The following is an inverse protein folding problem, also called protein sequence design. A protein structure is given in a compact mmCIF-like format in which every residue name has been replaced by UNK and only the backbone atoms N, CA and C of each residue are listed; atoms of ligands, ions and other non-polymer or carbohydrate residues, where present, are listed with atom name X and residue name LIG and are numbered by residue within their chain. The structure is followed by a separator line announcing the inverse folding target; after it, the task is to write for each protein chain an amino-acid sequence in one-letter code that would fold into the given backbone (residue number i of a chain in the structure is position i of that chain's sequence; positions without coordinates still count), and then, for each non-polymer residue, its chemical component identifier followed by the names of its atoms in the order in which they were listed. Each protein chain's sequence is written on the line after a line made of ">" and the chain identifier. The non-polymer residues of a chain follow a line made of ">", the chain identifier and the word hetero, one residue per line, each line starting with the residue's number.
data_IF_745049103277
#
_entry.id   IF_745049103277
#
_cell.length_a   1.000
_cell.length_b   1.000
_cell.length_c   1.000
_cell.angle_alpha   90.00
_cell.angle_beta   90.00
_cell.angle_gamma   90.00
#
_symmetry.space_group_name_H-M   'P 1'
#
loop_
_entity.id
_entity.type
_entity.pdbx_description
1 polymer ?
#
# COMPACT_ATOMS: atom_id res chain seq x y z
N UNK A 1 4.28 -7.88 -1.14
CA UNK A 1 3.84 -7.51 0.18
C UNK A 1 4.27 -6.53 0.68
N UNK A 2 3.48 -6.31 1.35
CA UNK A 2 3.67 -5.14 3.12
C UNK A 2 4.59 -5.57 3.87
N UNK A 3 5.59 -4.59 4.31
CA UNK A 3 5.89 -5.22 5.50
C UNK A 3 6.17 -4.18 6.98
N UNK A 4 5.74 -4.14 8.18
CA UNK A 4 5.60 -3.14 9.05
C UNK A 4 6.41 -2.84 9.96
N UNK A 5 8.11 -2.75 9.76
CA UNK A 5 8.53 -3.07 10.89
C UNK A 5 8.57 -1.99 12.09
N UNK A 6 7.58 -1.37 12.41
CA UNK A 6 7.33 -0.50 13.50
C UNK A 6 6.13 -1.43 14.32
N UNK A 7 6.99 -0.47 15.70
CA UNK A 7 6.00 -0.86 17.09
C UNK A 7 4.09 -0.72 17.10
N UNK A 8 3.27 0.18 15.91
CA UNK A 8 2.10 0.30 15.56
C UNK A 8 1.65 -0.30 14.39
N UNK A 9 0.35 -0.18 14.80
CA UNK A 9 -0.27 -0.68 13.76
C UNK A 9 -0.35 0.52 12.83
N UNK A 10 -0.54 -0.20 11.16
CA UNK A 10 -0.53 0.28 10.20
C UNK A 10 -1.89 0.81 9.72
N UNK A 11 -3.44 1.00 9.67
CA UNK A 11 -4.04 0.92 8.79
C UNK A 11 -4.24 1.51 7.46
N UNK A 12 -3.96 1.08 6.33
CA UNK A 12 -4.13 1.26 5.20
C UNK A 12 -5.62 1.34 4.52
N UNK A 13 -5.66 2.29 3.83
CA UNK A 13 -7.24 2.34 3.11
C UNK A 13 -7.04 2.12 1.68
N UNK A 14 -6.00 2.15 0.90
CA UNK A 14 -5.69 1.77 -0.24
C UNK A 14 -4.73 2.01 -0.32
N UNK A 15 -4.33 1.20 -1.61
CA UNK A 15 -3.06 0.90 -2.23
C UNK A 15 -3.11 1.35 -3.53
N UNK A 16 -2.17 1.69 -4.77
CA UNK A 16 -2.43 1.68 -5.89
C UNK A 16 -1.15 1.88 -6.82
N UNK A 17 -1.19 1.16 -7.52
CA UNK A 17 0.23 0.80 -8.20
C UNK A 17 0.51 1.28 -9.58
N UNK A 18 0.92 2.40 -10.28
CA UNK A 18 0.98 2.51 -11.56
C UNK A 18 2.45 2.99 -12.18
N UNK A 19 2.84 2.28 -13.70
CA UNK A 19 4.24 2.47 -14.27
C UNK A 19 3.56 3.63 -15.12
N UNK A 20 2.39 4.53 -14.98
CA UNK A 20 1.70 5.37 -15.98
C UNK A 20 1.21 5.43 -17.16
N UNK A 21 0.84 3.60 -17.50
CA UNK A 21 0.51 3.36 -18.88
C UNK A 21 -0.90 1.77 -18.03
N UNK A 22 -0.01 1.69 -16.96
CA UNK A 22 -1.46 0.36 -16.17
C UNK A 22 -0.93 1.39 -14.80
N UNK A 23 -1.96 0.64 -14.02
CA UNK A 23 -3.34 0.62 -12.76
C UNK A 23 -3.23 -0.25 -12.33
N UNK A 24 -3.11 -0.58 -10.61
CA UNK A 24 -4.14 -1.84 -10.52
C UNK A 24 -4.03 -0.89 -8.25
N UNK A 25 -5.45 -1.18 -8.24
CA UNK A 25 -5.27 -0.96 -6.84
C UNK A 25 -6.15 -1.74 -5.65
N UNK A 26 -6.42 -1.75 -4.55
CA UNK A 26 -7.00 -2.25 -4.03
C UNK A 26 -8.38 -2.12 -4.05
N UNK A 27 -9.60 -3.06 -3.56
CA UNK A 27 -10.35 -3.40 -3.50
C UNK A 27 -10.84 -2.47 -1.92
N UNK A 28 -10.45 -3.27 -0.72
CA UNK A 28 -10.16 -3.42 0.34
C UNK A 28 -8.74 -2.62 0.94
N UNK A 29 -8.92 -2.04 1.88
CA UNK A 29 -7.90 -1.41 3.07
C UNK A 29 -7.68 -2.39 3.83
N UNK A 30 -6.43 -2.49 4.66
CA UNK A 30 -6.37 -3.33 5.39
C UNK A 30 -5.46 -3.04 6.81
N UNK A 31 -5.17 -3.77 7.71
CA UNK A 31 -4.29 -3.09 9.07
C UNK A 31 -3.08 -4.03 8.92
N UNK A 32 -2.12 -3.83 9.00
CA UNK A 32 -0.82 -4.45 8.93
C UNK A 32 -0.22 -4.19 10.65
N UNK A 33 -0.30 -5.49 10.94
CA UNK A 33 0.62 -5.41 12.76
C UNK A 33 2.04 -5.11 12.88
N UNK A 34 2.06 -4.51 13.91
CA UNK A 34 3.57 -4.10 14.63
C UNK A 34 4.21 -5.54 14.01
N UNK A 35 5.41 -5.54 13.51
CA UNK A 35 6.59 -6.21 12.98
C UNK A 35 6.17 -7.42 11.77
N UNK A 36 4.67 -6.96 11.45
CA UNK A 36 4.19 -8.00 10.13
C UNK A 36 4.27 -8.26 9.46
N UNK A 37 3.53 -8.39 8.27
CA UNK A 37 3.15 -8.41 6.86
C UNK A 37 1.89 -9.11 6.59
N UNK A 38 1.40 -8.33 5.34
CA UNK A 38 0.43 -8.54 4.63
C UNK A 38 0.04 -8.85 3.32
N UNK A 39 -0.27 -9.26 2.82
CA UNK A 39 -0.43 -9.40 1.23
C UNK A 39 -1.98 -8.70 0.91
N UNK A 40 -1.74 -7.71 0.56
CA UNK A 40 -2.72 -7.01 -0.24
C UNK A 40 -3.22 -7.55 -1.78
N UNK A 41 -4.53 -7.69 -2.00
CA UNK A 41 -5.27 -8.20 -3.28
C UNK A 41 -5.19 -6.71 -4.26
N UNK A 42 -4.46 -6.22 -5.28
CA UNK A 42 -4.84 -5.62 -6.37
C UNK A 42 -5.62 -6.19 -7.24
N UNK A 43 -6.23 -5.17 -7.50
CA UNK A 43 -7.69 -5.04 -8.70
C UNK A 43 -6.75 -4.57 -10.10
N UNK A 44 -6.99 -5.14 -11.40
CA UNK A 44 -5.90 -4.83 -12.72
C UNK A 44 -4.64 -5.21 -12.31
N UNK A 45 -3.93 -5.27 -13.75
CA UNK A 45 -2.69 -5.76 -14.07
C UNK A 45 -2.01 -4.32 -13.74
N UNK A 46 -0.87 -4.62 -13.44
CA UNK A 46 0.99 -4.06 -13.77
C UNK A 46 1.73 -4.59 -13.75
N UNK A 47 2.61 -4.17 -14.81
CA UNK A 47 3.78 -4.32 -15.11
C UNK A 47 4.80 -3.80 -13.85
N UNK A 48 5.59 -4.90 -13.43
CA UNK A 48 6.21 -4.26 -12.02
C UNK A 48 7.45 -3.34 -12.40
N UNK A 49 8.40 -3.40 -13.57
CA UNK A 49 9.30 -2.20 -13.99
C UNK A 49 8.52 -1.10 -14.39
N UNK A 50 9.48 0.18 -13.50
CA UNK A 50 9.18 1.08 -13.37
C UNK A 50 7.48 1.10 -12.92
N UNK A 51 6.76 0.87 -12.32
CA UNK A 51 6.34 0.79 -11.62
C UNK A 51 6.43 1.47 -9.77
N UNK A 52 5.18 2.57 -9.20
CA UNK A 52 5.56 3.06 -7.93
C UNK A 52 4.04 2.66 -7.64
N UNK A 53 4.15 2.79 -6.11
CA UNK A 53 3.49 2.26 -5.31
C UNK A 53 2.80 3.70 -4.65
N UNK A 54 1.80 4.18 -4.54
CA UNK A 54 1.41 5.28 -3.47
C UNK A 54 0.48 4.79 -2.59
N UNK A 55 0.06 5.09 -1.62
CA UNK A 55 -0.53 4.40 -0.22
C UNK A 55 -1.39 5.96 0.47
N UNK A 56 -2.82 5.72 0.99
CA UNK A 56 -3.27 6.25 2.45
C UNK A 56 -3.39 5.72 3.23
N UNK A 57 -2.82 6.26 4.15
CA UNK A 57 -2.89 4.95 5.94
C UNK A 57 -3.83 6.02 6.65
N UNK A 58 -4.38 5.58 7.88
CA UNK A 58 -5.19 6.35 8.57
C UNK A 58 -4.42 6.48 9.85
N UNK A 59 -4.59 7.78 10.24
CA UNK A 59 -3.57 8.41 11.32
C UNK A 59 -4.20 8.60 12.52
N UNK A 60 -4.40 9.17 13.99
CA UNK A 60 -4.51 8.77 15.13
C UNK A 60 -6.03 9.78 15.31
N UNK A 61 -5.66 10.67 14.48
CA UNK A 61 -6.98 11.53 14.40
C UNK A 61 -8.39 10.87 13.18
N UNK A 62 -8.37 9.65 12.28
CA UNK A 62 -8.77 8.91 11.40
C UNK A 62 -8.61 9.68 10.09
N UNK A 63 -7.99 10.45 10.21
CA UNK A 63 -7.76 11.41 8.48
C UNK A 63 -6.83 10.23 7.89
N UNK A 64 -7.04 10.54 6.97
CA UNK A 64 -6.10 10.27 5.59
C UNK A 64 -4.61 10.42 5.53
N UNK A 65 -3.68 10.05 5.65
CA UNK A 65 -2.05 10.33 5.52
C UNK A 65 -1.56 9.79 4.10
N UNK A 66 -1.17 10.20 3.19
CA UNK A 66 -0.47 10.21 1.48
C UNK A 66 0.87 9.90 1.83
N UNK A 67 1.51 8.67 1.24
CA UNK A 67 2.85 8.51 1.11
C UNK A 67 3.33 7.67 -0.18
N UNK A 68 4.17 7.73 -0.89
CA UNK A 68 4.60 6.84 -0.97
C UNK A 68 5.76 5.89 -1.25
N UNK A 69 5.96 4.77 -2.01
CA UNK A 69 7.22 3.78 -1.91
C UNK A 69 7.60 3.30 -3.29
N UNK A 70 8.98 2.59 -2.90
CA UNK A 70 9.74 2.03 -4.04
C UNK A 70 9.00 0.49 -4.26
N UNK A 71 8.48 -0.09 -5.34
CA UNK A 71 8.86 -1.49 -4.79
C UNK A 71 9.94 -2.42 -5.50
N UNK A 72 10.24 -3.23 -4.06
CA UNK A 72 11.48 -3.63 -4.17
C UNK A 72 11.12 -5.05 -5.63
N UNK A 73 12.43 -5.38 -5.94
CA UNK A 73 12.42 -6.64 -6.56
C UNK A 73 11.71 -7.67 -6.33
#
# INVERSE_FOLDING_TARGET
>A
MAHNPTQYHVSVERLSVSNGAQHAETTFGGMVDPGGSKAFQLNGDVQPAGAKLHYFAINDYGGLQDGDAALAP
#
